data_IF_768863424833
#
_entry.id   IF_768863424833
#
_cell.length_a   1.000
_cell.length_b   1.000
_cell.length_c   1.000
_cell.angle_alpha   90.00
_cell.angle_beta   90.00
_cell.angle_gamma   90.00
#
_symmetry.space_group_name_H-M   'P 1'
#
loop_
_entity.id
_entity.type
_entity.pdbx_description
1 polymer ?
#
# COMPACT_ATOMS: atom_id res chain seq x y z
N UNK A 1 -8.99 14.01 -11.63
CA UNK A 1 -9.90 12.99 -11.91
C UNK A 1 -10.32 11.84 -10.06
N UNK A 2 -11.06 11.18 -10.25
CA UNK A 2 -11.69 10.40 -9.20
C UNK A 2 -10.48 9.16 -9.05
N UNK A 3 -10.32 8.92 -7.89
CA UNK A 3 -9.71 7.58 -7.65
C UNK A 3 -10.44 6.45 -6.81
N UNK A 4 -10.43 5.00 -7.91
CA UNK A 4 -11.41 4.34 -7.31
C UNK A 4 -10.71 3.49 -6.45
N UNK A 5 -11.19 3.26 -4.83
CA UNK A 5 -10.67 2.62 -3.89
C UNK A 5 -11.60 1.75 -3.45
N UNK A 6 -11.53 0.22 -3.42
CA UNK A 6 -12.43 -0.58 -2.41
C UNK A 6 -13.79 -0.13 -3.21
N UNK A 7 -14.34 0.29 -4.26
CA UNK A 7 -15.71 0.22 -4.90
C UNK A 7 -16.39 1.68 -4.54
N UNK A 8 -15.42 2.02 -3.76
CA UNK A 8 -15.73 3.97 -4.14
C UNK A 8 -14.87 4.77 -4.67
N UNK A 9 -15.51 6.10 -5.13
CA UNK A 9 -14.54 6.73 -5.80
C UNK A 9 -14.31 8.16 -4.70
N UNK A 10 -13.22 8.35 -5.10
CA UNK A 10 -12.54 9.36 -4.04
C UNK A 10 -12.18 10.62 -5.39
N UNK A 11 -12.41 12.18 -4.55
CA UNK A 11 -11.96 13.47 -5.54
C UNK A 11 -11.25 13.90 -5.09
N UNK A 12 -11.02 13.87 -3.78
CA UNK A 12 -9.67 14.67 -2.76
C UNK A 12 -8.96 13.14 -2.13
N UNK A 13 -8.20 13.64 -1.49
CA UNK A 13 -7.09 13.60 -0.51
C UNK A 13 -6.38 14.07 0.27
N UNK A 14 -6.30 13.80 1.58
CA UNK A 14 -5.94 13.97 2.51
C UNK A 14 -4.13 13.26 3.04
N UNK A 15 -3.15 14.47 2.73
CA UNK A 15 -1.94 13.77 2.80
C UNK A 15 -1.18 14.10 4.28
N UNK A 16 -0.83 13.16 4.94
CA UNK A 16 -0.25 13.24 6.07
C UNK A 16 1.19 12.84 5.88
N UNK A 17 1.88 14.02 6.58
CA UNK A 17 3.36 14.45 6.49
C UNK A 17 4.19 13.11 7.51
N UNK A 18 3.67 11.72 7.65
CA UNK A 18 3.98 10.66 8.64
C UNK A 18 4.05 9.85 7.69
N UNK A 19 4.17 9.90 6.10
CA UNK A 19 4.01 8.90 5.63
C UNK A 19 3.05 7.64 4.16
N UNK A 20 1.57 8.69 4.81
CA UNK A 20 0.00 7.86 4.48
C UNK A 20 -0.96 9.01 3.75
N UNK A 21 -1.68 8.44 2.88
CA UNK A 21 -2.56 9.32 2.77
C UNK A 21 -3.86 8.41 3.07
N UNK A 22 -4.62 9.64 3.73
CA UNK A 22 -6.40 9.43 4.51
C UNK A 22 -7.23 9.99 2.69
N UNK A 23 -8.38 8.73 2.53
CA UNK A 23 -8.80 9.45 1.48
C UNK A 23 -10.45 10.28 1.71
N UNK A 24 -10.68 10.16 3.03
CA UNK A 24 -11.97 10.82 3.74
C UNK A 24 -11.54 11.53 5.16
N UNK A 25 -10.76 10.66 6.00
CA UNK A 25 -10.39 10.67 7.39
C UNK A 25 -9.17 11.58 7.41
N UNK A 26 -9.38 12.63 7.96
CA UNK A 26 -8.68 13.25 8.39
C UNK A 26 -8.24 13.04 10.05
N UNK A 27 -6.77 12.60 10.12
CA UNK A 27 -5.90 12.30 11.16
C UNK A 27 -4.53 12.44 11.46
N UNK A 28 -4.55 12.80 12.37
CA UNK A 28 -2.72 13.15 12.34
C UNK A 28 -1.88 12.13 13.34
N UNK A 29 -2.39 10.99 13.21
CA UNK A 29 -1.43 9.59 12.79
C UNK A 29 0.14 9.57 12.66
N UNK A 30 0.78 9.51 13.74
CA UNK A 30 2.06 9.67 13.80
C UNK A 30 2.60 8.30 13.90
N UNK A 31 2.77 7.71 15.38
CA UNK A 31 2.76 6.60 15.47
C UNK A 31 2.26 5.63 14.73
N UNK A 32 2.63 4.69 14.15
CA UNK A 32 2.45 3.69 13.52
C UNK A 32 1.55 2.39 13.81
N UNK A 33 0.42 1.96 13.55
CA UNK A 33 0.03 0.26 14.21
C UNK A 33 0.17 -0.30 13.08
N UNK A 34 -0.21 -1.28 13.45
CA UNK A 34 -0.98 -2.77 12.48
C UNK A 34 -2.00 -2.39 11.90
N UNK A 35 -1.85 -2.75 10.42
CA UNK A 35 -3.16 -2.13 9.68
C UNK A 35 -4.72 -2.00 10.60
N UNK A 36 -5.12 -3.44 10.76
CA UNK A 36 -5.97 -4.21 11.29
C UNK A 36 -6.29 -4.05 12.96
N UNK A 37 -5.44 -2.91 13.42
CA UNK A 37 -5.57 -2.47 14.87
C UNK A 37 -6.94 -1.29 14.88
N UNK A 38 -7.35 -1.15 15.75
CA UNK A 38 -8.36 -0.33 15.88
C UNK A 38 -7.73 1.13 16.03
N UNK A 39 -6.40 1.33 16.17
CA UNK A 39 -5.73 2.59 16.26
C UNK A 39 -5.01 2.89 15.32
N UNK A 40 -5.79 2.20 14.18
CA UNK A 40 -4.65 2.64 12.71
C UNK A 40 -6.02 3.40 12.01
N UNK A 41 -5.69 4.62 11.16
CA UNK A 41 -6.39 5.56 10.12
C UNK A 41 -7.27 3.95 9.09
N UNK A 42 -8.67 4.47 8.95
CA UNK A 42 -9.15 3.60 7.78
C UNK A 42 -8.89 4.54 6.76
N UNK A 43 -9.74 3.92 6.11
CA UNK A 43 -9.89 4.34 4.61
C UNK A 43 -8.63 5.06 3.64
N UNK A 44 -7.20 4.48 3.68
CA UNK A 44 -6.01 4.82 3.72
C UNK A 44 -5.00 3.90 3.03
N UNK A 45 -3.87 4.97 2.56
CA UNK A 45 -3.16 4.21 1.87
C UNK A 45 -1.94 4.46 2.31
N UNK A 46 -0.75 3.86 3.16
CA UNK A 46 0.37 4.00 3.84
C UNK A 46 1.83 3.27 3.13
N UNK A 47 2.25 4.61 2.51
CA UNK A 47 3.60 4.33 1.80
C UNK A 47 4.74 4.03 2.28
N UNK A 48 4.81 4.91 3.35
CA UNK A 48 5.77 4.18 4.42
C UNK A 48 5.70 4.73 5.20
N UNK A 49 4.39 4.59 6.70
CA UNK A 49 4.02 5.55 7.89
C UNK A 49 4.74 5.19 8.77
N UNK A 50 5.54 6.34 9.57
CA UNK A 50 6.26 6.38 10.26
C UNK A 50 6.23 7.74 11.18
N UNK A 51 6.94 8.28 11.88
CA UNK A 51 7.17 9.77 12.82
C UNK A 51 8.26 10.40 11.33
N UNK A 52 7.68 10.74 10.65
CA UNK A 52 8.37 11.69 9.20
C UNK A 52 8.32 13.01 9.77
N UNK A 53 8.92 13.92 9.48
CA UNK A 53 9.36 15.16 9.71
C UNK A 53 10.03 16.00 8.56
N UNK A 54 8.56 16.19 7.70
CA UNK A 54 9.33 17.39 6.68
C UNK A 54 9.42 18.44 6.96
N UNK A 55 9.69 19.55 6.27
CA UNK A 55 10.14 20.80 6.89
C UNK A 55 8.50 21.21 6.44
N UNK A 56 7.81 22.10 7.18
CA UNK A 56 6.68 22.99 7.00
C UNK A 56 6.57 24.05 7.32
N UNK A 57 5.70 24.93 7.58
CA UNK A 57 5.73 26.52 7.95
C UNK A 57 5.75 26.13 9.21
N UNK A 58 4.78 25.06 9.96
CA UNK A 58 4.80 24.53 11.64
C UNK A 58 6.20 23.93 12.19
N UNK A 59 6.92 23.55 11.11
CA UNK A 59 7.88 22.76 11.47
C UNK A 59 9.30 22.91 10.92
N UNK A 60 10.10 24.15 10.80
CA UNK A 60 11.18 24.72 9.78
C UNK A 60 12.16 23.68 10.25
N UNK A 61 12.66 23.31 11.24
CA UNK A 61 13.35 22.05 11.62
C UNK A 61 13.17 20.64 10.94
N UNK A 62 12.64 20.39 10.22
CA UNK A 62 12.60 19.36 9.47
C UNK A 62 13.47 19.21 8.21
N UNK A 63 13.41 18.29 7.71
CA UNK A 63 14.36 17.83 6.49
C UNK A 63 13.52 17.42 5.34
N UNK A 64 13.86 17.69 3.86
CA UNK A 64 13.17 17.40 2.85
C UNK A 64 11.59 17.94 2.89
N UNK A 65 10.65 17.37 2.25
CA UNK A 65 9.29 18.19 1.30
C UNK A 65 8.78 17.47 1.17
N UNK A 66 7.33 17.24 1.07
CA UNK A 66 6.34 16.42 0.81
C UNK A 66 6.20 17.71 -0.52
N UNK A 67 6.02 16.76 -1.92
CA UNK A 67 5.63 17.94 -3.03
C UNK A 67 4.88 16.32 -3.54
N UNK A 68 3.75 17.64 -4.51
CA UNK A 68 2.57 16.47 -5.35
C UNK A 68 2.98 17.22 -6.44
N UNK A 69 2.04 16.09 -7.37
CA UNK A 69 2.10 16.46 -8.87
C UNK A 69 1.37 15.94 -9.35
N UNK A 70 -0.13 16.29 -9.95
CA UNK A 70 -0.85 15.90 -10.94
C UNK A 70 -1.52 15.97 -12.21
N UNK A 71 -2.13 15.39 -12.73
CA UNK A 71 -2.61 15.61 -14.19
C UNK A 71 -3.87 14.36 -14.40
N UNK A 72 -4.39 14.63 -15.17
CA UNK A 72 -5.95 13.04 -15.04
C UNK A 72 -5.82 11.93 -15.13
N UNK A 73 -4.14 11.30 -15.49
CA UNK A 73 -4.15 10.11 -15.21
C UNK A 73 -3.50 9.59 -14.09
N UNK A 74 -2.71 10.54 -12.70
CA UNK A 74 -2.13 10.09 -12.33
C UNK A 74 -2.04 11.06 -11.16
N UNK A 75 -2.03 10.85 -9.68
CA UNK A 75 -1.40 11.99 -8.86
C UNK A 75 0.11 11.24 -7.92
N UNK A 76 0.88 11.63 -8.10
CA UNK A 76 2.40 11.73 -7.55
C UNK A 76 2.32 12.89 -6.39
N UNK A 77 2.93 11.46 -5.07
CA UNK A 77 2.84 12.39 -3.92
C UNK A 77 4.32 11.61 -3.48
N UNK A 78 5.43 12.47 -3.30
CA UNK A 78 6.43 12.43 -3.34
C UNK A 78 7.11 13.06 -2.09
N UNK A 79 7.45 12.24 -0.96
CA UNK A 79 8.35 12.35 0.23
C UNK A 79 9.97 12.72 -0.49
N UNK A 80 10.23 13.80 -0.41
CA UNK A 80 11.65 14.04 -1.19
C UNK A 80 12.59 14.15 -0.11
N UNK A 81 13.56 13.61 0.23
CA UNK A 81 14.24 13.22 1.00
C UNK A 81 14.12 13.92 2.84
N UNK A 82 12.58 13.31 2.96
CA UNK A 82 12.26 13.33 4.49
C UNK A 82 12.69 12.62 5.69
N UNK A 83 13.43 13.62 6.65
CA UNK A 83 13.91 12.91 7.75
C UNK A 83 12.91 12.06 8.40
N UNK A 84 13.67 11.16 9.04
CA UNK A 84 12.96 10.87 10.22
C UNK A 84 12.65 11.92 11.38
N UNK A 85 11.62 11.68 12.98
CA UNK A 85 11.61 12.90 13.60
C UNK A 85 12.68 12.59 14.72
N UNK A 86 13.42 11.43 15.49
CA UNK A 86 14.08 11.45 15.97
C UNK A 86 15.36 11.16 15.61
N UNK A 87 15.81 11.05 14.27
CA UNK A 87 17.22 11.53 13.69
C UNK A 87 17.48 12.36 12.21
N UNK A 88 18.45 12.54 12.48
CA UNK A 88 18.90 14.06 10.99
C UNK A 88 19.60 13.04 10.35
N UNK A 89 20.17 11.77 10.27
CA UNK A 89 20.51 10.98 9.55
C UNK A 89 19.67 9.78 8.78
N UNK A 90 18.65 9.28 9.60
CA UNK A 90 17.47 9.04 8.86
C UNK A 90 16.94 9.72 7.64
N UNK A 91 16.76 9.95 6.01
CA UNK A 91 16.51 10.35 5.13
C UNK A 91 15.84 8.94 4.27
N UNK A 92 14.66 9.51 3.94
CA UNK A 92 13.67 9.15 3.02
C UNK A 92 13.20 9.72 2.17
N UNK A 93 13.56 8.80 0.69
CA UNK A 93 12.73 9.25 -0.90
C UNK A 93 11.89 7.98 -1.20
N UNK A 94 10.95 8.50 -1.17
CA UNK A 94 9.99 7.75 -1.71
C UNK A 94 8.74 8.50 -2.11
N UNK A 95 7.79 7.76 -3.06
CA UNK A 95 6.71 8.23 -3.73
C UNK A 95 5.53 7.37 -3.70
N UNK A 96 4.21 8.10 -3.09
CA UNK A 96 3.36 7.57 -3.25
C UNK A 96 2.41 7.85 -4.58
N UNK A 97 1.96 6.93 -5.66
CA UNK A 97 1.24 7.35 -6.75
C UNK A 97 -0.26 6.39 -6.80
N UNK A 98 -1.37 7.50 -6.86
CA UNK A 98 -2.21 6.99 -7.34
C UNK A 98 -3.32 7.62 -8.80
N UNK A 99 -2.61 6.31 -9.59
CA UNK A 99 -3.89 6.46 -10.98
C UNK A 99 -5.18 6.27 -10.74
N UNK A 100 -5.81 6.82 -11.86
CA UNK A 100 -7.33 6.87 -12.57
C UNK A 100 -8.07 5.34 -12.68
N UNK A 101 -7.28 4.50 -12.77
CA UNK A 101 -7.69 3.55 -12.83
C UNK A 101 -7.53 2.38 -11.65
N UNK A 102 -7.13 2.96 -10.78
CA UNK A 102 -7.42 2.24 -8.64
C UNK A 102 -5.99 1.69 -8.81
N UNK A 103 -4.90 1.79 -9.83
CA UNK A 103 -3.45 1.23 -9.29
C UNK A 103 -2.59 1.82 -8.50
N UNK A 104 -1.89 1.40 -7.72
CA UNK A 104 -1.28 1.95 -6.91
C UNK A 104 0.11 1.95 -7.01
N UNK A 105 1.22 2.69 -6.96
CA UNK A 105 2.66 2.29 -7.12
C UNK A 105 3.07 2.96 -5.71
N UNK A 106 4.15 2.50 -5.13
CA UNK A 106 4.96 3.06 -3.82
C UNK A 106 6.46 2.61 -4.47
N UNK A 107 6.74 3.50 -4.92
CA UNK A 107 8.24 3.65 -5.32
C UNK A 107 9.25 4.15 -4.43
N UNK A 108 10.20 3.13 -3.87
CA UNK A 108 11.27 3.49 -2.89
C UNK A 108 12.37 4.05 -3.50
N UNK A 109 13.23 5.47 -3.68
CA UNK A 109 14.22 5.65 -4.50
C UNK A 109 15.58 5.47 -3.52
N UNK A 110 15.52 6.36 -2.54
CA UNK A 110 16.58 5.92 -1.32
C UNK A 110 15.68 6.05 0.41
N UNK A 111 16.54 4.90 0.35
CA UNK A 111 15.86 4.54 2.33
C UNK A 111 16.75 4.38 3.33
N UNK A 112 17.67 5.58 3.16
CA UNK A 112 18.40 5.90 3.94
C UNK A 112 18.32 5.81 5.85
N UNK A 113 18.30 4.70 6.46
CA UNK A 113 17.97 4.80 7.55
C UNK A 113 17.40 3.40 8.00
N UNK A 114 17.16 3.57 9.31
CA UNK A 114 16.46 1.52 9.98
C UNK A 114 14.82 1.72 9.10
N UNK A 115 14.64 0.89 8.50
CA UNK A 115 13.12 0.40 7.88
C UNK A 115 12.60 -0.67 8.58
N UNK A 116 12.32 -0.60 9.48
CA UNK A 116 12.06 -1.96 10.63
C UNK A 116 11.42 -1.30 11.52
N UNK A 117 10.77 -0.06 11.52
CA UNK A 117 10.10 1.02 12.37
C UNK A 117 8.47 1.42 11.82
N UNK A 118 8.49 0.76 10.31
CA UNK A 118 7.26 1.66 9.46
C UNK A 118 6.43 0.62 9.20
N UNK A 119 4.83 1.27 9.07
CA UNK A 119 3.65 0.35 8.27
C UNK A 119 3.58 0.63 6.83
N UNK A 120 3.11 -0.48 5.91
CA UNK A 120 3.29 -0.35 4.76
C UNK A 120 2.03 -1.42 4.13
N UNK A 121 1.21 -0.39 3.36
CA UNK A 121 -0.10 -1.23 3.06
C UNK A 121 -1.14 -0.31 2.63
N UNK A 122 -2.51 -0.82 2.66
CA UNK A 122 -3.66 -0.09 1.93
C UNK A 122 -5.24 -1.22 3.12
N UNK A 123 -5.76 -0.29 3.21
CA UNK A 123 -7.13 -0.43 4.23
C UNK A 123 -8.07 0.52 3.68
N UNK A 124 -9.55 -1.20 3.61
CA UNK A 124 -10.84 0.24 3.40
C UNK A 124 -11.29 1.11 4.55
N UNK A 125 -12.27 1.38 4.22
CA UNK A 125 -12.82 2.40 5.28
C UNK A 125 -13.34 2.07 6.55
N UNK A 126 -13.77 0.46 6.60
CA UNK A 126 -14.14 0.04 7.38
C UNK A 126 -13.15 -0.68 8.38
N UNK A 127 -12.42 -0.92 7.58
CA UNK A 127 -11.01 -1.92 8.41
C UNK A 127 -11.23 -3.06 8.12
N UNK A 128 -12.14 -3.64 7.40
CA UNK A 128 -12.40 -4.95 7.11
C UNK A 128 -11.58 -5.80 6.15
N UNK A 129 -11.35 -5.10 5.51
CA UNK A 129 -10.42 -5.52 3.76
C UNK A 129 -9.08 -4.54 3.50
N UNK A 130 -8.01 -5.24 3.83
CA UNK A 130 -6.59 -4.70 3.39
C UNK A 130 -6.00 -5.39 3.04
N UNK A 131 -4.56 -4.85 3.42
CA UNK A 131 -3.46 -5.45 2.90
C UNK A 131 -1.98 -4.78 3.31
N UNK A 132 -1.74 -5.44 4.65
CA UNK A 132 -0.45 -4.85 5.27
C UNK A 132 0.73 -5.99 4.58
N UNK A 133 1.63 -4.97 3.85
CA UNK A 133 2.84 -5.62 3.53
C UNK A 133 4.18 -5.62 4.65
N UNK A 134 4.11 -4.92 5.64
CA UNK A 134 4.35 -4.75 6.36
C UNK A 134 4.58 -4.20 7.80
N UNK A 135 4.39 -4.26 9.07
CA UNK A 135 4.74 -3.53 10.12
C UNK A 135 5.93 -4.35 10.88
N UNK A 136 6.32 -3.06 11.25
CA UNK A 136 7.94 -2.92 12.20
C UNK A 136 8.68 -4.09 11.74
N UNK A 137 9.08 -4.06 10.74
CA UNK A 137 10.25 -5.49 10.15
C UNK A 137 10.92 -4.71 8.93
N UNK A 138 12.12 -5.21 8.67
CA UNK A 138 12.88 -5.53 7.74
C UNK A 138 12.46 -5.60 6.31
N UNK A 139 11.99 -4.63 5.46
CA UNK A 139 11.38 -5.36 4.16
C UNK A 139 12.00 -4.49 2.68
N UNK A 140 11.77 -3.46 3.07
CA UNK A 140 12.56 -2.18 1.78
C UNK A 140 14.21 -2.36 2.12
N UNK A 141 14.67 -2.44 0.57
CA UNK A 141 15.56 -1.53 -0.27
C UNK A 141 15.60 -0.57 -1.08
N UNK A 142 16.63 -0.01 -1.35
CA UNK A 142 16.39 0.73 -2.21
C UNK A 142 16.12 0.59 -3.73
N UNK A 143 15.46 1.53 -4.67
CA UNK A 143 15.10 1.77 -6.41
C UNK A 143 14.09 -0.29 -5.81
N UNK A 144 13.02 -0.32 -4.85
CA UNK A 144 11.95 -1.00 -4.87
C UNK A 144 10.85 -0.35 -5.56
N UNK A 145 9.77 -1.27 -6.30
CA UNK A 145 8.66 -0.52 -6.38
C UNK A 145 7.60 -1.42 -6.08
N UNK A 146 6.77 -1.47 -5.25
CA UNK A 146 5.06 -2.40 -4.31
C UNK A 146 4.23 -1.77 -5.49
N UNK A 147 3.58 -2.77 -6.52
CA UNK A 147 2.35 -2.18 -6.78
C UNK A 147 1.30 -3.12 -6.60
N UNK A 148 0.21 -2.14 -5.88
CA UNK A 148 -1.21 -2.79 -5.92
C UNK A 148 -2.03 -2.68 -6.83
N UNK A 149 -2.66 -3.73 -7.38
CA UNK A 149 -4.08 -3.64 -8.57
C UNK A 149 -5.00 -4.46 -7.95
N UNK A 150 -5.92 -3.99 -8.42
CA UNK A 150 -7.51 -4.45 -8.36
C UNK A 150 -7.63 -6.04 -9.23
N UNK A 151 -7.99 -7.23 -8.63
CA UNK A 151 -7.65 -8.01 -9.02
C UNK A 151 -8.98 -7.62 -10.43
N UNK A 152 -8.61 -8.38 -11.52
CA UNK A 152 -9.33 -8.25 -12.37
C UNK A 152 -10.63 -9.06 -12.47
N UNK A 153 -12.11 -8.16 -12.98
CA UNK A 153 -12.93 -8.99 -13.07
C UNK A 153 -13.75 -10.65 -13.29
N UNK A 154 -12.27 -10.79 -14.62
CA UNK A 154 -12.15 -11.66 -15.49
C UNK A 154 -11.67 -13.02 -14.80
N UNK A 155 -10.76 -12.74 -13.63
CA UNK A 155 -10.04 -13.85 -12.82
C UNK A 155 -10.52 -13.99 -11.44
N UNK A 156 -11.04 -15.20 -11.16
CA UNK A 156 -10.94 -15.61 -9.72
C UNK A 156 -9.88 -17.16 -9.33
N UNK A 157 -10.33 -16.85 -8.18
CA UNK A 157 -9.68 -18.54 -7.81
C UNK A 157 -9.92 -18.67 -5.99
N UNK A 158 -10.62 -19.47 -5.80
CA UNK A 158 -11.29 -20.69 -5.08
C UNK A 158 -10.72 -21.58 -4.51
N UNK A 159 -10.69 -21.94 -3.30
CA UNK A 159 -10.94 -23.25 -3.00
C UNK A 159 -11.97 -24.32 -3.12
N UNK A 160 -12.05 -25.58 -3.43
CA UNK A 160 -13.43 -26.25 -3.58
C UNK A 160 -14.33 -26.41 -2.12
N UNK A 161 -14.17 -25.29 -1.46
CA UNK A 161 -15.02 -25.08 0.01
C UNK A 161 -15.83 -23.73 -0.35
N UNK A 162 -15.43 -22.84 -1.73
CA UNK A 162 -15.83 -21.59 -2.08
C UNK A 162 -15.29 -20.73 -1.20
N UNK A 163 -14.37 -20.62 -0.80
CA UNK A 163 -13.46 -19.66 0.10
C UNK A 163 -12.26 -19.71 -0.86
N UNK A 164 -11.55 -18.44 -0.32
CA UNK A 164 -10.00 -17.49 -0.80
C UNK A 164 -8.79 -18.16 0.18
N UNK A 165 -9.33 -18.62 1.38
CA UNK A 165 -8.76 -19.28 2.44
C UNK A 165 -8.76 -20.47 2.70
N UNK A 166 -8.24 -21.26 3.24
CA UNK A 166 -8.06 -22.43 4.10
C UNK A 166 -6.90 -22.64 4.81
N UNK A 167 -6.73 -24.07 4.96
CA UNK A 167 -5.76 -24.70 5.61
C UNK A 167 -5.37 -26.69 5.22
N UNK A 168 -3.79 -26.49 4.80
CA UNK A 168 -3.66 -27.88 4.39
C UNK A 168 -2.93 -28.18 5.32
N UNK A 169 -3.58 -29.71 6.11
CA UNK A 169 -2.68 -30.76 6.72
C UNK A 169 -1.35 -31.14 6.39
N UNK A 170 -0.25 -31.62 7.08
CA UNK A 170 0.89 -32.01 6.55
C UNK A 170 0.78 -33.62 5.94
N UNK A 171 1.43 -33.30 4.66
CA UNK A 171 1.56 -34.31 3.54
C UNK A 171 0.16 -34.48 2.88
N UNK A 172 -0.43 -33.48 3.05
CA UNK A 172 -2.22 -33.28 1.91
C UNK A 172 -1.62 -32.06 0.83
N UNK A 173 -2.45 -32.21 -0.26
CA UNK A 173 -2.64 -30.85 -0.84
C UNK A 173 -4.42 -30.38 -0.75
N UNK A 174 -4.43 -29.37 -1.68
CA UNK A 174 -5.51 -28.98 -1.34
C UNK A 174 -5.52 -28.29 -3.07
N UNK A 175 -6.79 -28.54 -3.77
CA UNK A 175 -7.01 -28.03 -5.15
C UNK A 175 -7.75 -26.61 -5.23
N UNK A 176 -7.51 -24.97 -5.91
CA UNK A 176 -7.42 -24.47 -5.88
C UNK A 176 -8.19 -24.35 -7.73
N UNK A 177 -9.48 -23.49 -7.13
CA UNK A 177 -9.88 -23.32 -8.75
C UNK A 177 -9.84 -22.18 -9.54
N UNK A 178 -9.56 -22.06 -10.87
CA UNK A 178 -9.43 -20.78 -11.25
C UNK A 178 -10.35 -20.86 -12.45
N UNK A 179 -11.02 -19.96 -11.92
CA UNK A 179 -11.85 -19.71 -13.07
C UNK A 179 -11.25 -18.13 -13.86
N UNK A 180 -11.51 -17.99 -15.12
CA UNK A 180 -11.43 -17.01 -16.44
C UNK A 180 -12.56 -16.43 -17.29
N UNK A 181 -13.31 -15.84 -16.76
CA UNK A 181 -14.36 -14.81 -17.32
C UNK A 181 -13.72 -14.28 -18.90
N UNK A 182 -13.73 -14.19 -19.70
CA UNK A 182 -13.55 -13.37 -20.78
C UNK A 182 -14.61 -12.79 -21.49
N UNK A 183 -16.07 -13.08 -20.88
CA UNK A 183 -17.36 -12.69 -21.97
C UNK A 183 -17.12 -11.12 -22.22
N UNK A 184 -16.89 -10.69 -21.34
CA UNK A 184 -16.98 -9.16 -21.45
C UNK A 184 -15.53 -8.22 -21.79
N UNK A 185 -14.86 -9.14 -22.13
CA UNK A 185 -13.61 -8.26 -22.62
C UNK A 185 -13.08 -8.53 -23.80
N UNK A 186 -12.46 -7.36 -24.30
CA UNK A 186 -11.81 -7.07 -26.13
C UNK A 186 -11.38 -8.41 -26.28
N UNK A 187 -11.11 -8.44 -27.59
CA UNK A 187 -9.93 -9.50 -27.88
C UNK A 187 -8.98 -8.75 -27.85
N UNK A 188 -7.95 -9.29 -27.07
CA UNK A 188 -6.73 -8.87 -26.70
C UNK A 188 -5.88 -10.16 -26.05
N UNK A 189 -4.81 -9.40 -25.38
CA UNK A 189 -3.84 -10.70 -24.33
C UNK A 189 -3.80 -9.93 -22.98
N UNK A 190 -4.14 -10.89 -22.24
CA UNK A 190 -4.47 -10.50 -20.75
C UNK A 190 -3.41 -10.91 -19.66
N UNK A 191 -2.47 -10.67 -18.77
CA UNK A 191 -2.12 -11.49 -17.17
C UNK A 191 -2.25 -10.88 -16.86
N UNK A 192 -2.11 -11.98 -15.27
CA UNK A 192 -2.40 -11.53 -14.11
C UNK A 192 -1.57 -12.75 -13.36
N UNK A 193 -1.76 -12.41 -12.14
CA UNK A 193 -0.88 -13.18 -11.31
C UNK A 193 -1.74 -13.67 -10.17
N UNK A 194 -2.06 -15.30 -9.56
CA UNK A 194 -2.25 -15.91 -8.16
C UNK A 194 -0.97 -16.42 -7.50
N UNK A 195 -1.16 -15.01 -6.29
CA UNK A 195 -0.65 -14.69 -5.46
C UNK A 195 -1.08 -16.29 -4.42
N UNK A 196 -0.19 -17.06 -3.98
CA UNK A 196 -0.92 -18.11 -3.04
C UNK A 196 0.45 -17.91 -1.72
N UNK A 197 -0.54 -17.06 -0.75
CA UNK A 197 0.66 -16.87 0.96
C UNK A 197 0.05 -18.07 1.68
N UNK A 198 1.72 -18.46 2.10
CA UNK A 198 1.43 -19.16 2.68
C UNK A 198 2.23 -19.22 4.38
N UNK A 199 1.48 -19.40 5.56
CA UNK A 199 2.28 -19.24 6.74
C UNK A 199 3.52 -20.41 6.88
N UNK A 200 3.54 -21.04 5.65
CA UNK A 200 5.37 -21.94 6.32
C UNK A 200 6.60 -21.29 6.08
N UNK A 201 7.04 -21.40 6.92
CA UNK A 201 8.51 -20.67 6.86
C UNK A 201 9.79 -21.29 5.91
N UNK A 202 8.50 -21.68 4.36
CA UNK A 202 9.47 -21.98 3.71
C UNK A 202 10.82 -20.85 3.00
N UNK A 203 12.16 -21.39 3.19
CA UNK A 203 13.06 -20.57 2.67
C UNK A 203 13.48 -20.53 1.40
N UNK A 204 13.13 -20.32 0.61
CA UNK A 204 13.55 -20.89 -1.14
C UNK A 204 15.21 -21.00 -1.17
#
# INVERSE_FOLDING_TARGET
FNFPFYGADYSNILINPNGWIGLDEDSNAWNNQPLFSNDAPRNAIFGFWDDLCPITEDNPDGAGYVRVNSNQERIVIWYDSVRHWTSYERIYDFQIVLYSTGEIHFNYREMNGEVDSATIGIINSDGSIGHEVVYNSEFLDNNVTLHFRQSPNWLSAINLDNTSSGSIEPYNSEIIEVEVDMANNSVGSYLSYLLIDTNTSYDP
#
